data_IF_330808807852
#
_entry.id   IF_330808807852
#
_cell.length_a   1.000
_cell.length_b   1.000
_cell.length_c   1.000
_cell.angle_alpha   90.00
_cell.angle_beta   90.00
_cell.angle_gamma   90.00
#
_symmetry.space_group_name_H-M   'P 1'
#
loop_
_entity.id
_entity.type
_entity.pdbx_description
1 polymer ?
#
# COMPACT_ATOMS: atom_id res chain seq x y z
N UNK A 1 2.12 -0.63 18.11
CA UNK A 1 1.18 0.53 17.60
C UNK A 1 -0.28 0.09 16.43
N UNK A 2 -1.58 0.58 16.95
CA UNK A 2 -2.28 -0.01 15.82
C UNK A 2 -2.03 1.35 14.71
N UNK A 3 -2.61 0.13 13.15
CA UNK A 3 -2.12 0.12 11.66
C UNK A 3 -3.04 2.13 11.81
N UNK A 4 -2.75 3.07 11.26
CA UNK A 4 -3.34 3.80 10.66
C UNK A 4 -4.65 3.56 10.53
N UNK A 5 -5.48 4.33 9.41
CA UNK A 5 -6.13 3.87 9.10
C UNK A 5 -6.83 5.24 8.03
N UNK A 6 -5.54 5.57 7.51
CA UNK A 6 -5.62 6.64 6.74
C UNK A 6 -5.23 5.91 5.16
N UNK A 7 -5.81 6.33 4.22
CA UNK A 7 -5.73 5.74 2.55
C UNK A 7 -5.93 6.67 1.89
N UNK A 8 -5.03 6.60 0.75
CA UNK A 8 -5.15 7.52 -0.43
C UNK A 8 -6.62 7.37 -1.15
N UNK A 9 -7.10 8.24 -1.94
CA UNK A 9 -8.35 7.65 -2.95
C UNK A 9 -7.75 6.86 -3.87
N UNK A 10 -6.87 6.54 -4.46
CA UNK A 10 -6.92 5.50 -5.18
C UNK A 10 -6.54 4.22 -4.77
N UNK A 11 -5.52 4.36 -3.21
CA UNK A 11 -5.53 2.79 -2.44
C UNK A 11 -7.16 2.50 -2.24
N UNK A 12 -7.70 3.46 -1.55
CA UNK A 12 -9.10 3.18 -1.65
C UNK A 12 -10.33 2.35 -2.72
N UNK A 13 -10.05 2.93 -3.89
CA UNK A 13 -10.51 2.23 -4.90
C UNK A 13 -9.95 1.03 -5.60
N UNK A 14 -8.29 0.97 -5.34
CA UNK A 14 -7.98 -0.39 -5.67
C UNK A 14 -8.59 -1.38 -4.84
N UNK A 15 -8.76 -1.55 -3.01
CA UNK A 15 -9.20 -2.15 -2.21
C UNK A 15 -10.54 -2.71 -2.60
N UNK A 16 -11.07 -1.60 -2.78
CA UNK A 16 -12.60 -1.82 -3.25
C UNK A 16 -12.83 -2.56 -4.29
N UNK A 17 -11.68 -2.46 -5.51
CA UNK A 17 -11.83 -3.21 -6.61
C UNK A 17 -11.20 -4.45 -6.48
N UNK A 18 -10.59 -4.72 -5.66
CA UNK A 18 -10.08 -6.08 -5.50
C UNK A 18 -11.37 -6.82 -4.96
N UNK A 19 -12.02 -6.66 -3.39
CA UNK A 19 -12.73 -6.75 -3.16
C UNK A 19 -14.36 -7.17 -4.11
N UNK A 20 -14.56 -6.56 -5.37
CA UNK A 20 -15.47 -6.99 -5.75
C UNK A 20 -15.11 -8.01 -6.98
N UNK A 21 -14.04 -7.69 -7.26
CA UNK A 21 -13.01 -9.02 -8.03
C UNK A 21 -13.07 -10.29 -7.50
N UNK A 22 -12.95 -10.26 -6.30
CA UNK A 22 -12.59 -11.60 -5.46
C UNK A 22 -13.97 -12.53 -5.46
N UNK A 23 -15.28 -11.17 -5.05
CA UNK A 23 -16.16 -11.91 -5.03
C UNK A 23 -17.42 -12.23 -6.33
N UNK A 24 -17.26 -11.13 -7.22
CA UNK A 24 -18.13 -10.78 -7.90
C UNK A 24 -17.91 -11.93 -9.28
N UNK A 25 -16.13 -12.05 -9.24
CA UNK A 25 -15.47 -12.73 -10.38
C UNK A 25 -14.68 -14.61 -10.33
N UNK A 26 -13.48 -13.87 -9.43
CA UNK A 26 -12.87 -15.21 -9.25
C UNK A 26 -13.62 -15.92 -8.72
N UNK A 27 -14.10 -15.74 -7.40
CA UNK A 27 -14.93 -16.82 -6.56
C UNK A 27 -16.31 -17.78 -6.90
N UNK A 28 -16.68 -17.06 -7.88
CA UNK A 28 -17.82 -18.03 -8.82
C UNK A 28 -16.87 -18.91 -10.10
N UNK A 29 -15.91 -18.76 -10.38
CA UNK A 29 -15.00 -19.27 -11.33
C UNK A 29 -14.37 -20.39 -10.44
N UNK A 30 -14.23 -19.83 -9.23
CA UNK A 30 -13.09 -21.44 -8.49
C UNK A 30 -14.04 -22.19 -7.73
N UNK A 31 -15.40 -21.49 -7.15
CA UNK A 31 -16.40 -22.17 -7.01
C UNK A 31 -16.96 -23.57 -7.82
N UNK A 32 -17.48 -22.79 -9.20
CA UNK A 32 -17.45 -23.93 -10.12
C UNK A 32 -16.65 -25.05 -10.24
N UNK A 33 -14.88 -24.35 -10.79
CA UNK A 33 -13.92 -25.39 -10.85
C UNK A 33 -13.61 -26.33 -9.68
N UNK A 34 -13.84 -26.40 -8.48
CA UNK A 34 -14.31 -26.92 -7.51
C UNK A 34 -15.56 -28.19 -7.59
N UNK A 35 -16.48 -27.53 -7.95
CA UNK A 35 -17.72 -28.75 -8.03
C UNK A 35 -17.28 -29.64 -8.97
N UNK A 36 -16.85 -29.24 -10.07
CA UNK A 36 -16.64 -30.25 -11.44
C UNK A 36 -15.51 -31.18 -10.59
N UNK A 37 -14.07 -30.75 -10.36
CA UNK A 37 -12.99 -31.56 -9.65
C UNK A 37 -13.98 -32.30 -8.76
N UNK A 38 -14.57 -32.43 -7.78
CA UNK A 38 -15.92 -32.71 -6.87
C UNK A 38 -16.33 -33.95 -7.46
N UNK A 39 -17.10 -33.81 -8.73
CA UNK A 39 -17.85 -34.76 -9.06
C UNK A 39 -17.01 -35.72 -10.05
N UNK A 40 -15.40 -35.62 -10.04
CA UNK A 40 -14.41 -36.25 -10.73
C UNK A 40 -13.79 -37.58 -9.90
N UNK A 41 -14.20 -37.63 -8.87
CA UNK A 41 -13.39 -39.00 -7.92
C UNK A 41 -12.73 -38.63 -6.65
N UNK A 42 -12.18 -39.62 -6.46
CA UNK A 42 -11.24 -39.11 -5.03
C UNK A 42 -10.98 -37.88 -4.43
N UNK A 43 -11.63 -37.41 -3.76
CA UNK A 43 -11.35 -35.98 -3.10
C UNK A 43 -9.82 -36.10 -2.52
N UNK A 44 -9.60 -36.76 -1.74
CA UNK A 44 -8.48 -36.71 -1.43
C UNK A 44 -7.00 -36.44 -2.02
N UNK A 45 -6.97 -37.22 -3.51
CA UNK A 45 -6.03 -37.41 -4.44
C UNK A 45 -6.32 -36.84 -5.51
N UNK A 46 -6.96 -35.82 -5.52
CA UNK A 46 -7.41 -34.72 -6.48
C UNK A 46 -6.91 -33.32 -6.26
N UNK A 47 -5.87 -32.84 -7.07
CA UNK A 47 -4.98 -31.81 -7.03
C UNK A 47 -5.99 -30.61 -7.29
N UNK A 48 -6.75 -30.69 -8.19
CA UNK A 48 -7.73 -30.15 -8.53
C UNK A 48 -8.62 -29.31 -7.33
N UNK A 49 -9.09 -30.41 -7.29
CA UNK A 49 -10.48 -29.96 -5.49
C UNK A 49 -9.36 -29.35 -4.36
N UNK A 50 -8.21 -30.06 -4.18
CA UNK A 50 -7.78 -29.25 -2.99
C UNK A 50 -7.23 -28.06 -3.40
N UNK A 51 -6.65 -28.03 -4.61
CA UNK A 51 -5.93 -26.54 -4.79
C UNK A 51 -7.49 -25.37 -4.92
N UNK A 52 -7.99 -26.11 -5.54
CA UNK A 52 -9.15 -24.91 -5.44
C UNK A 52 -9.92 -24.88 -4.38
N UNK A 53 -10.47 -25.61 -3.21
CA UNK A 53 -10.72 -25.65 -1.89
C UNK A 53 -9.50 -24.54 -1.24
N UNK A 54 -8.58 -24.92 -1.18
CA UNK A 54 -7.22 -23.62 -0.35
C UNK A 54 -7.86 -22.41 -1.35
N UNK A 55 -7.95 -22.47 -2.39
CA UNK A 55 -8.14 -20.86 -2.98
C UNK A 55 -9.53 -20.35 -2.21
N UNK A 56 -10.47 -20.61 -1.77
CA UNK A 56 -11.22 -20.45 -1.59
C UNK A 56 -11.40 -20.15 -0.32
N UNK A 57 -11.03 -20.58 0.15
CA UNK A 57 -10.49 -19.86 1.71
C UNK A 57 -9.50 -19.04 1.71
N UNK A 58 -8.62 -18.61 1.04
CA UNK A 58 -7.43 -17.29 0.66
C UNK A 58 -8.62 -16.59 0.31
N UNK A 59 -9.85 -16.68 -0.30
CA UNK A 59 -10.66 -15.68 -0.85
C UNK A 59 -11.75 -15.23 0.20
N UNK A 60 -12.58 -16.35 0.66
CA UNK A 60 -13.38 -15.68 1.67
C UNK A 60 -12.41 -15.04 2.69
N UNK A 61 -11.08 -15.74 3.31
CA UNK A 61 -10.41 -14.52 4.35
C UNK A 61 -10.30 -13.13 3.59
N UNK A 62 -9.70 -12.96 2.64
CA UNK A 62 -9.53 -11.16 2.05
C UNK A 62 -10.56 -11.24 2.15
N UNK A 63 -11.95 -11.63 1.33
CA UNK A 63 -13.17 -10.59 1.29
C UNK A 63 -13.35 -10.40 2.84
N UNK A 64 -13.46 -11.02 3.90
CA UNK A 64 -14.16 -10.40 5.14
C UNK A 64 -12.82 -9.85 5.37
N UNK A 65 -11.39 -9.48 5.63
CA UNK A 65 -10.67 -8.59 5.60
C UNK A 65 -11.01 -7.56 5.35
N UNK A 66 -11.08 -7.13 3.92
CA UNK A 66 -11.01 -5.79 2.91
C UNK A 66 -12.57 -5.46 3.40
N UNK A 67 -13.84 -6.42 3.52
CA UNK A 67 -15.38 -5.97 3.71
C UNK A 67 -15.22 -5.40 5.40
N UNK A 68 -14.32 -5.84 6.06
CA UNK A 68 -14.12 -4.86 7.42
C UNK A 68 -13.08 -3.88 7.65
N UNK A 69 -12.20 -3.89 6.56
CA UNK A 69 -10.94 -2.61 6.41
C UNK A 69 -11.21 -1.45 5.45
N UNK A 70 -12.41 -1.63 5.04
CA UNK A 70 -12.80 -0.72 4.00
C UNK A 70 -14.06 0.17 4.96
N UNK A 71 -14.22 -0.13 5.85
CA UNK A 71 -15.85 0.41 6.80
C UNK A 71 -14.74 1.38 7.56
N UNK A 72 -13.58 0.75 8.01
CA UNK A 72 -12.82 2.02 9.24
C UNK A 72 -11.93 2.77 8.34
N UNK A 73 -11.46 2.39 7.06
CA UNK A 73 -10.34 3.71 6.48
C UNK A 73 -11.09 5.08 6.24
N UNK A 74 -10.13 5.99 6.14
CA UNK A 74 -10.81 6.96 5.86
C UNK A 74 -9.63 7.68 4.97
N UNK A 75 -10.34 8.10 3.46
CA UNK A 75 -9.87 8.56 2.30
C UNK A 75 -9.24 10.25 2.64
N UNK A 76 -7.60 10.10 2.55
CA UNK A 76 -7.25 11.41 2.94
C UNK A 76 -7.12 12.24 1.18
N UNK A 77 -7.41 13.34 0.96
CA UNK A 77 -7.24 14.12 -0.28
C UNK A 77 -6.39 14.79 0.02
N UNK A 78 -5.43 15.18 -0.78
CA UNK A 78 -4.76 16.32 -0.95
C UNK A 78 -5.15 18.11 -0.55
N UNK A 79 -4.82 18.40 0.25
CA UNK A 79 -5.24 19.88 1.23
C UNK A 79 -4.12 20.82 -0.09
N UNK A 80 -4.49 21.96 -0.38
CA UNK A 80 -3.47 22.60 -1.14
C UNK A 80 -3.10 24.01 -0.08
N UNK A 81 -3.60 23.60 1.39
CA UNK A 81 -2.98 24.56 2.27
C UNK A 81 -1.69 23.40 3.24
N UNK A 82 -1.15 22.36 2.64
CA UNK A 82 -0.39 21.97 3.13
C UNK A 82 1.06 21.60 2.02
N UNK A 83 0.55 22.48 1.14
CA UNK A 83 2.05 22.74 0.16
C UNK A 83 3.53 23.35 0.66
N UNK A 84 4.13 22.83 0.39
CA UNK A 84 5.75 22.93 1.16
C UNK A 84 6.13 22.07 2.21
N UNK A 85 5.08 21.88 2.71
CA UNK A 85 5.12 20.24 4.07
C UNK A 85 4.87 19.27 3.90
N UNK A 86 5.24 18.33 4.50
CA UNK A 86 5.50 16.91 4.36
C UNK A 86 4.58 16.57 5.19
N UNK A 87 2.99 15.99 4.58
CA UNK A 87 1.57 15.32 5.07
C UNK A 87 1.56 14.17 3.87
N UNK A 88 0.57 13.63 4.59
CA UNK A 88 -0.39 11.59 4.12
C UNK A 88 -0.65 12.54 2.86
N UNK A 89 0.14 11.65 1.38
CA UNK A 89 -0.06 11.63 0.41
C UNK A 89 1.26 12.09 -0.66
N UNK A 90 1.80 12.81 0.15
CA UNK A 90 3.16 13.57 -0.07
C UNK A 90 3.94 12.87 -1.10
N UNK A 91 4.39 13.18 -2.12
CA UNK A 91 6.03 13.08 -3.04
C UNK A 91 7.05 13.73 -1.84
N UNK A 92 8.38 12.97 -1.35
CA UNK A 92 9.05 13.82 -1.30
C UNK A 92 10.23 12.95 -1.22
N UNK A 93 11.08 13.75 -2.43
CA UNK A 93 12.33 13.76 -2.66
C UNK A 93 13.62 14.01 -1.73
N UNK A 94 14.73 13.06 -1.33
CA UNK A 94 15.52 13.39 -0.27
C UNK A 94 17.00 13.10 -0.33
N UNK A 95 17.79 13.22 0.14
CA UNK A 95 19.42 12.89 -0.10
C UNK A 95 19.85 12.37 0.67
N UNK A 96 20.58 11.65 0.90
CA UNK A 96 21.50 11.02 2.14
C UNK A 96 22.43 11.55 2.55
N UNK A 97 23.45 11.22 3.30
CA UNK A 97 24.85 11.52 3.40
C UNK A 97 25.73 10.79 2.20
N UNK A 98 25.45 9.91 1.16
CA UNK A 98 26.35 9.41 0.45
C UNK A 98 25.63 10.22 -1.12
N UNK A 99 25.33 11.44 -0.71
CA UNK A 99 24.87 12.00 -2.31
C UNK A 99 23.72 11.20 -2.78
N UNK A 100 23.23 10.41 -2.37
CA UNK A 100 22.17 9.44 -2.90
C UNK A 100 20.81 9.66 -3.04
N UNK A 101 20.09 9.96 -3.80
CA UNK A 101 18.65 10.68 -3.94
C UNK A 101 18.15 9.61 -4.00
N UNK A 102 16.64 9.60 -3.18
CA UNK A 102 15.33 9.08 -3.07
C UNK A 102 14.10 9.71 -3.06
N UNK A 103 13.32 9.10 -3.59
CA UNK A 103 11.78 9.54 -3.65
C UNK A 103 10.56 8.51 -2.60
N UNK A 104 10.32 9.35 -1.93
CA UNK A 104 9.14 8.41 -1.16
C UNK A 104 7.90 9.06 -1.14
N UNK A 105 7.24 8.03 -1.38
CA UNK A 105 5.28 9.05 -1.04
C UNK A 105 4.92 8.07 0.10
N UNK A 106 3.82 8.99 1.01
CA UNK A 106 3.63 8.48 2.29
C UNK A 106 2.61 8.49 2.04
N UNK A 107 1.81 7.02 2.59
CA UNK A 107 0.94 6.45 2.25
C UNK A 107 0.28 5.67 2.91
N UNK A 108 -1.18 5.25 3.01
CA UNK A 108 -1.63 4.68 3.86
C UNK A 108 -1.17 2.91 4.11
N UNK A 109 -0.96 2.44 5.32
CA UNK A 109 -0.09 0.68 5.90
C UNK A 109 -0.92 -0.24 4.73
N UNK A 110 -2.10 0.41 4.03
CA UNK A 110 -2.40 -0.55 3.25
C UNK A 110 -2.18 -0.79 1.81
N UNK A 111 -1.58 0.57 1.71
CA UNK A 111 -1.13 0.66 0.19
C UNK A 111 0.62 0.52 0.12
N UNK A 112 1.25 0.09 1.14
CA UNK A 112 2.46 -0.31 1.04
C UNK A 112 3.06 -0.80 -0.05
N UNK A 113 3.86 -0.52 -1.14
CA UNK A 113 4.18 -1.04 -2.13
C UNK A 113 5.73 -0.29 -2.18
N UNK A 114 6.59 -1.16 -2.00
CA UNK A 114 8.89 -1.03 -2.31
C UNK A 114 8.76 -0.37 -3.40
N UNK A 115 8.02 -1.23 -4.48
CA UNK A 115 8.35 -1.89 -6.00
C UNK A 115 8.17 -0.11 -6.56
N UNK A 116 7.02 0.83 -5.74
CA UNK A 116 6.61 1.67 -6.12
C UNK A 116 7.17 2.69 -5.32
N UNK A 117 7.83 2.57 -4.37
CA UNK A 117 8.94 3.45 -2.89
C UNK A 117 7.84 4.03 -2.20
N UNK A 118 6.32 3.61 -2.24
CA UNK A 118 5.25 3.94 -1.13
C UNK A 118 5.44 2.97 0.14
N UNK A 119 5.38 4.07 0.74
CA UNK A 119 5.66 3.94 2.07
C UNK A 119 4.86 4.25 3.27
N UNK A 120 4.67 3.42 4.28
CA UNK A 120 3.59 3.47 5.18
C UNK A 120 3.86 4.55 5.89
N UNK A 121 2.31 5.69 6.42
CA UNK A 121 2.54 6.67 7.21
C UNK A 121 3.34 6.15 8.71
N UNK A 122 2.85 5.40 9.16
CA UNK A 122 3.00 4.40 10.42
C UNK A 122 4.90 3.96 10.30
N UNK A 123 5.79 4.55 9.22
CA UNK A 123 6.68 3.89 8.93
C UNK A 123 8.15 5.17 9.83
N UNK A 124 9.27 4.11 10.59
CA UNK A 124 9.71 5.52 10.80
C UNK A 124 10.33 6.75 9.97
N UNK A 125 11.03 5.70 8.60
CA UNK A 125 10.81 7.10 7.70
C UNK A 125 9.68 8.65 7.74
N UNK A 126 8.61 7.86 7.39
CA UNK A 126 7.45 8.72 7.23
C UNK A 126 7.20 9.75 8.53
N UNK A 127 7.64 8.97 9.27
CA UNK A 127 7.26 9.63 10.96
C UNK A 127 8.36 10.99 11.00
N UNK A 128 9.14 10.73 10.29
CA UNK A 128 10.58 11.58 10.50
C UNK A 128 10.02 12.87 9.46
N UNK A 129 9.76 12.56 8.39
CA UNK A 129 9.43 13.20 7.23
C UNK A 129 8.36 13.87 7.64
N UNK A 130 7.18 13.76 8.10
CA UNK A 130 5.83 14.44 8.19
C UNK A 130 6.11 16.07 8.95
N UNK A 131 5.36 17.40 8.56
CA UNK A 131 5.19 18.37 8.95
C UNK A 131 6.91 19.26 8.84
N UNK A 132 7.82 18.30 8.02
CA UNK A 132 8.61 18.92 7.67
C UNK A 132 8.95 19.76 6.03
N UNK A 133 10.14 20.69 5.85
CA UNK A 133 9.91 21.45 4.81
C UNK A 133 10.92 21.11 4.07
N UNK A 134 10.82 21.75 2.86
CA UNK A 134 12.38 21.50 2.08
C UNK A 134 13.55 22.33 2.70
N UNK A 135 14.92 21.84 2.14
CA UNK A 135 15.90 22.05 3.49
C UNK A 135 16.05 21.62 4.90
N UNK A 136 14.91 21.20 5.42
CA UNK A 136 15.08 20.38 6.63
C UNK A 136 15.64 18.89 6.02
N UNK A 137 16.84 19.00 7.40
CA UNK A 137 17.54 17.46 8.26
C UNK A 137 16.46 16.81 8.92
N UNK A 138 16.45 15.79 8.79
CA UNK A 138 16.08 14.39 9.37
C UNK A 138 16.92 13.29 9.44
N UNK A 139 16.94 12.80 11.03
CA UNK A 139 17.56 11.31 11.74
C UNK A 139 16.73 10.30 11.71
N UNK A 140 16.89 9.43 10.72
CA UNK A 140 15.86 7.80 10.51
C UNK A 140 16.53 6.97 11.08
N UNK A 141 15.92 6.35 12.66
CA UNK A 141 16.46 5.19 12.83
C UNK A 141 16.03 3.71 12.24
N UNK A 142 16.99 3.31 11.62
CA UNK A 142 16.83 1.69 10.79
C UNK A 142 17.22 0.63 11.33
N UNK A 143 17.19 -0.01 10.79
CA UNK A 143 17.58 -1.76 11.12
C UNK A 143 19.37 -1.59 10.97
N UNK A 144 19.62 -1.24 9.62
CA UNK A 144 20.91 -0.86 9.22
C UNK A 144 21.04 0.14 9.85
N UNK A 145 20.73 0.97 11.04
CA UNK A 145 21.88 2.04 11.94
C UNK A 145 20.96 3.25 11.59
N UNK A 146 21.52 4.25 11.92
CA UNK A 146 21.11 5.51 11.53
C UNK A 146 20.87 6.52 10.19
N UNK A 147 20.83 7.29 9.83
CA UNK A 147 20.36 7.47 7.97
C UNK A 147 19.72 8.69 8.76
N UNK A 148 20.81 9.61 7.85
CA UNK A 148 20.43 11.33 7.84
C UNK A 148 19.74 11.60 6.54
N UNK A 149 18.63 12.23 6.20
CA UNK A 149 17.96 12.73 4.96
C UNK A 149 18.23 14.52 4.99
N UNK A 150 18.17 15.03 3.85
CA UNK A 150 18.05 16.51 3.44
C UNK A 150 16.79 16.38 2.47
N UNK A 151 15.49 17.13 2.86
CA UNK A 151 14.63 17.02 1.78
C UNK A 151 14.54 17.87 0.99
N UNK A 152 14.90 17.51 -0.41
CA UNK A 152 15.18 18.46 -1.61
C UNK A 152 13.94 18.82 -2.00
N UNK A 153 12.99 18.41 -2.24
CA UNK A 153 11.57 18.31 -2.95
C UNK A 153 10.45 18.09 -2.25
N UNK A 154 8.92 18.57 -2.59
CA UNK A 154 7.92 18.66 -2.49
C UNK A 154 6.36 18.41 -2.89
N UNK A 155 5.94 17.22 -3.11
CA UNK A 155 5.05 17.15 -4.56
C UNK A 155 3.36 16.42 -3.62
N UNK A 156 2.58 16.71 -4.24
CA UNK A 156 1.20 15.87 -3.99
C UNK A 156 0.85 16.07 -5.41
N UNK A 157 1.97 15.44 -6.32
CA UNK A 157 1.89 14.99 -7.34
C UNK A 157 2.75 13.72 -7.90
N UNK A 158 2.60 12.89 -8.37
CA UNK A 158 4.10 11.93 -9.05
C UNK A 158 5.14 13.62 -9.28
N UNK A 159 6.33 13.26 -8.75
CA UNK A 159 7.44 13.61 -9.56
C UNK A 159 7.38 13.30 -11.22
N UNK A 160 7.47 14.25 -12.13
CA UNK A 160 7.61 14.34 -13.36
C UNK A 160 8.90 14.27 -14.20
N UNK A 161 10.11 13.13 -14.04
CA UNK A 161 11.39 13.25 -14.22
C UNK A 161 11.69 14.07 -15.92
N UNK A 162 10.99 14.20 -16.26
CA UNK A 162 11.34 15.13 -17.70
C UNK A 162 11.50 16.64 -16.72
N UNK A 163 10.62 17.12 -16.34
CA UNK A 163 10.46 18.04 -15.49
C UNK A 163 11.14 19.13 -14.71
N UNK A 164 11.12 17.59 -13.55
CA UNK A 164 11.79 17.91 -11.66
C UNK A 164 13.33 17.39 -11.44
N UNK A 165 13.88 17.32 -12.76
CA UNK A 165 15.49 16.78 -12.66
C UNK A 165 15.76 18.29 -12.53
#
# INVERSE_FOLDING_TARGET
MAKSNYITREGWQALDSELHYLWREERPVVTQAVSEAAAMGDRSENAEYIYGKKRLREIDRRVRFLTKRLEVLKIVDPDPRQEGKVFFGAWVRVENELEEQRTFRLVGPDEFDPAKKWISIDSPVARALIGKQVDDEVTVQTPNGEVTYWILAIRYRPFDESVDN
#
